data_IF_645148872488
#
_entry.id   IF_645148872488
#
_cell.length_a   1.000
_cell.length_b   1.000
_cell.length_c   1.000
_cell.angle_alpha   90.00
_cell.angle_beta   90.00
_cell.angle_gamma   90.00
#
_symmetry.space_group_name_H-M   'P 1'
#
loop_
_entity.id
_entity.type
_entity.pdbx_description
1 polymer ?
#
# COMPACT_ATOMS: atom_id res chain seq x y z
N UNK A 1 -20.96 -12.93 -37.61
CA UNK A 1 -20.71 -11.78 -36.87
C UNK A 1 -20.43 -12.38 -35.28
N UNK A 2 -18.77 -11.79 -34.95
CA UNK A 2 -18.72 -12.59 -33.24
C UNK A 2 -19.57 -11.42 -32.12
N UNK A 3 -20.01 -12.16 -31.47
CA UNK A 3 -21.06 -11.36 -30.82
C UNK A 3 -20.10 -11.92 -29.04
N UNK A 4 -19.99 -11.06 -28.25
CA UNK A 4 -19.61 -11.20 -26.84
C UNK A 4 -20.15 -10.76 -25.70
N UNK A 5 -20.66 -11.56 -24.63
CA UNK A 5 -21.98 -11.35 -23.91
C UNK A 5 -21.28 -11.29 -22.47
N UNK A 6 -21.29 -10.74 -21.15
CA UNK A 6 -20.70 -10.89 -20.14
C UNK A 6 -21.18 -11.75 -19.59
N UNK A 7 -20.82 -13.13 -18.87
CA UNK A 7 -21.51 -14.03 -17.87
C UNK A 7 -21.77 -13.78 -16.38
N UNK A 8 -20.23 -13.75 -16.41
CA UNK A 8 -19.97 -13.53 -14.62
C UNK A 8 -18.37 -12.66 -14.40
N UNK A 9 -17.89 -12.95 -13.13
CA UNK A 9 -16.33 -12.24 -12.63
C UNK A 9 -15.91 -13.30 -11.68
N UNK A 10 -14.67 -13.46 -11.83
CA UNK A 10 -13.76 -14.36 -11.33
C UNK A 10 -12.40 -13.23 -10.90
N UNK A 11 -12.22 -12.68 -9.25
CA UNK A 11 -11.79 -11.59 -8.96
C UNK A 11 -11.97 -10.55 -10.31
N UNK A 12 -10.70 -10.26 -10.82
CA UNK A 12 -10.56 -9.48 -11.73
C UNK A 12 -10.97 -9.58 -13.09
N UNK A 13 -10.83 -11.13 -13.27
CA UNK A 13 -11.25 -11.88 -14.61
C UNK A 13 -12.80 -11.38 -14.66
N UNK A 14 -13.19 -10.73 -16.25
CA UNK A 14 -14.47 -11.20 -16.50
C UNK A 14 -14.34 -12.23 -17.38
N UNK A 15 -15.36 -13.03 -17.36
CA UNK A 15 -15.70 -14.00 -18.28
C UNK A 15 -16.80 -13.96 -19.04
N UNK A 16 -16.64 -14.00 -20.53
CA UNK A 16 -18.09 -13.44 -21.73
C UNK A 16 -17.64 -14.55 -22.60
N UNK A 17 -18.96 -15.05 -22.86
CA UNK A 17 -19.59 -15.81 -23.78
C UNK A 17 -19.57 -15.13 -24.82
N UNK A 18 -19.20 -16.29 -26.17
CA UNK A 18 -18.23 -15.52 -27.70
C UNK A 18 -19.25 -16.55 -28.58
N UNK A 19 -20.23 -15.89 -28.91
CA UNK A 19 -21.21 -16.51 -30.19
C UNK A 19 -20.60 -16.54 -31.49
N UNK A 20 -20.18 -17.25 -32.54
CA UNK A 20 -20.00 -16.40 -33.77
C UNK A 20 -20.61 -17.86 -34.72
N UNK A 21 -21.46 -17.82 -35.38
CA UNK A 21 -23.11 -18.25 -35.72
C UNK A 21 -23.17 -19.65 -35.12
N UNK A 22 -22.79 -20.52 -35.13
CA UNK A 22 -23.46 -21.83 -34.30
C UNK A 22 -22.55 -22.14 -33.23
N UNK A 23 -21.31 -21.39 -32.99
CA UNK A 23 -20.23 -22.13 -32.65
C UNK A 23 -20.27 -21.29 -31.16
N UNK A 24 -20.14 -21.42 -30.24
CA UNK A 24 -20.27 -20.74 -28.48
C UNK A 24 -18.94 -21.42 -27.54
N UNK A 25 -18.39 -20.44 -27.48
CA UNK A 25 -16.94 -20.35 -26.39
C UNK A 25 -17.21 -19.60 -25.21
N UNK A 26 -16.44 -19.07 -24.49
CA UNK A 26 -15.62 -18.89 -23.28
C UNK A 26 -14.89 -18.11 -23.08
N UNK A 27 -14.50 -16.67 -22.82
CA UNK A 27 -13.36 -16.16 -22.56
C UNK A 27 -13.29 -15.62 -21.77
N UNK A 28 -12.44 -15.69 -21.08
CA UNK A 28 -11.78 -15.33 -19.33
C UNK A 28 -10.54 -14.04 -19.82
N UNK A 29 -10.75 -12.75 -19.81
CA UNK A 29 -10.20 -11.62 -19.67
C UNK A 29 -9.99 -10.65 -18.57
N UNK A 30 -8.43 -10.60 -18.19
CA UNK A 30 -8.11 -9.48 -16.92
C UNK A 30 -8.36 -7.89 -17.23
N UNK A 31 -9.13 -7.65 -18.74
CA UNK A 31 -9.20 -6.38 -18.70
C UNK A 31 -7.80 -5.47 -19.07
N UNK A 32 -7.65 -4.08 -19.94
CA UNK A 32 -6.65 -3.25 -20.49
C UNK A 32 -6.16 -2.68 -19.55
N UNK A 33 -7.32 -2.26 -18.39
CA UNK A 33 -7.07 -0.92 -17.12
C UNK A 33 -7.09 -1.68 -15.74
N UNK A 34 -5.80 -1.44 -15.54
CA UNK A 34 -5.78 -2.04 -13.96
C UNK A 34 -6.00 -0.68 -13.02
N UNK A 35 -7.09 -0.46 -12.31
CA UNK A 35 -7.28 0.75 -11.09
C UNK A 35 -6.48 0.72 -10.14
N UNK A 36 -5.60 1.54 -9.84
CA UNK A 36 -4.31 1.52 -8.72
C UNK A 36 -5.27 2.63 -8.10
N UNK A 37 -6.38 2.39 -6.73
CA UNK A 37 -7.37 3.00 -6.03
C UNK A 37 -6.74 4.15 -4.99
N UNK A 38 -5.45 3.87 -4.99
CA UNK A 38 -4.35 4.41 -4.09
C UNK A 38 -4.05 5.52 -4.38
N UNK A 39 -4.02 5.44 -5.86
CA UNK A 39 -3.45 6.91 -6.64
C UNK A 39 -4.23 7.60 -7.92
N UNK A 40 -5.85 7.04 -7.90
CA UNK A 40 -6.55 7.25 -8.68
C UNK A 40 -6.05 7.10 -10.34
N UNK A 41 -4.89 6.43 -10.44
CA UNK A 41 -4.50 6.31 -11.52
C UNK A 41 -5.10 5.16 -11.92
N UNK A 42 -4.92 5.09 -14.04
CA UNK A 42 -5.31 3.77 -14.62
C UNK A 42 -3.84 3.85 -15.29
N UNK A 43 -3.14 2.33 -15.00
CA UNK A 43 -2.86 1.84 -16.08
C UNK A 43 -2.49 0.77 -16.79
N UNK A 44 -2.38 1.24 -17.69
CA UNK A 44 -2.88 0.25 -19.04
C UNK A 44 -1.82 -1.26 -18.46
N UNK A 45 -2.95 -2.02 -18.69
CA UNK A 45 -2.11 -3.50 -18.36
C UNK A 45 -1.31 -3.76 -19.82
N UNK A 46 0.12 -3.89 -19.82
CA UNK A 46 0.59 -4.58 -20.81
C UNK A 46 0.62 -5.98 -21.15
N UNK A 47 0.20 -6.36 -20.17
CA UNK A 47 0.31 -8.10 -20.07
C UNK A 47 -1.47 -8.63 -20.18
N UNK A 48 -1.94 -8.08 -20.88
CA UNK A 48 -4.09 -8.24 -21.16
C UNK A 48 -3.92 -9.86 -21.06
N UNK A 49 -4.65 -10.46 -20.32
CA UNK A 49 -4.34 -12.02 -20.07
C UNK A 49 -6.18 -12.52 -20.81
N UNK A 50 -6.28 -12.79 -21.93
CA UNK A 50 -7.17 -13.30 -22.82
C UNK A 50 -7.30 -14.78 -23.36
N UNK A 51 -7.93 -15.26 -22.97
CA UNK A 51 -7.65 -16.71 -23.44
C UNK A 51 -8.91 -17.39 -23.92
N UNK A 52 -9.58 -18.16 -24.69
CA UNK A 52 -10.93 -18.57 -25.29
C UNK A 52 -11.02 -20.20 -25.01
N UNK A 53 -12.49 -20.82 -24.08
CA UNK A 53 -12.20 -21.95 -23.80
C UNK A 53 -13.53 -22.40 -24.35
N UNK A 54 -13.36 -23.92 -24.56
CA UNK A 54 -14.84 -24.60 -24.95
C UNK A 54 -16.18 -24.41 -23.50
N UNK A 55 -15.79 -24.28 -22.37
CA UNK A 55 -16.74 -24.25 -21.41
C UNK A 55 -16.48 -23.86 -20.98
N UNK A 56 -17.76 -23.16 -20.07
CA UNK A 56 -17.58 -21.70 -18.78
C UNK A 56 -16.54 -22.22 -17.37
N UNK A 57 -16.68 -23.82 -17.11
CA UNK A 57 -16.10 -23.99 -15.94
C UNK A 57 -14.45 -23.96 -16.47
N UNK A 58 -14.16 -24.33 -17.74
CA UNK A 58 -12.42 -23.93 -17.58
C UNK A 58 -12.24 -22.49 -17.86
N UNK A 59 -13.11 -21.79 -18.30
CA UNK A 59 -12.81 -20.35 -18.37
C UNK A 59 -12.71 -19.78 -16.89
N UNK A 60 -13.32 -20.29 -15.88
CA UNK A 60 -13.28 -19.64 -14.60
C UNK A 60 -12.10 -20.61 -13.73
N UNK A 61 -12.21 -21.82 -14.07
CA UNK A 61 -10.77 -22.50 -13.77
C UNK A 61 -9.29 -21.66 -14.00
N UNK A 62 -9.07 -21.30 -14.94
CA UNK A 62 -8.30 -20.58 -15.46
C UNK A 62 -7.88 -19.24 -14.73
N UNK A 63 -8.76 -18.69 -14.79
CA UNK A 63 -8.72 -17.24 -13.81
C UNK A 63 -8.60 -17.64 -12.36
N UNK A 64 -9.29 -18.88 -11.73
CA UNK A 64 -8.74 -18.81 -10.57
C UNK A 64 -7.60 -19.24 -10.74
N UNK A 65 -6.62 -20.49 -11.40
CA UNK A 65 -5.55 -20.60 -11.03
C UNK A 65 -4.45 -18.97 -11.41
N UNK A 66 -4.88 -18.40 -12.47
CA UNK A 66 -4.01 -17.55 -12.49
C UNK A 66 -4.21 -16.26 -11.46
N UNK A 67 -5.41 -16.02 -10.67
CA UNK A 67 -5.69 -14.81 -9.73
C UNK A 67 -5.02 -16.01 -8.19
N UNK A 68 -5.27 -17.06 -8.16
CA UNK A 68 -4.13 -18.03 -7.19
C UNK A 68 -2.46 -18.10 -7.35
N UNK A 69 -2.14 -17.90 -8.35
CA UNK A 69 -0.53 -17.69 -8.90
C UNK A 69 -0.12 -15.87 -8.57
N UNK A 70 -1.15 -15.14 -8.94
CA UNK A 70 -0.79 -13.91 -8.92
C UNK A 70 -0.89 -13.38 -7.63
N UNK A 71 -1.55 -14.17 -6.29
CA UNK A 71 -1.65 -13.23 -4.96
C UNK A 71 -0.32 -14.18 -4.49
N UNK A 72 0.28 -15.56 -4.67
CA UNK A 72 1.50 -16.07 -4.35
C UNK A 72 2.51 -15.09 -4.87
N UNK A 73 2.46 -14.90 -5.54
CA UNK A 73 3.42 -13.81 -6.38
C UNK A 73 3.54 -12.89 -5.74
N UNK A 74 2.30 -12.40 -5.32
CA UNK A 74 2.13 -11.06 -4.13
C UNK A 74 2.77 -11.20 -3.02
N UNK A 75 2.44 -11.82 -2.68
CA UNK A 75 2.64 -12.65 -0.93
C UNK A 75 3.83 -12.69 -1.21
N UNK A 76 4.44 -13.56 -2.34
CA UNK A 76 5.95 -13.94 -1.92
C UNK A 76 6.66 -12.75 -2.12
N UNK A 77 6.46 -11.66 -2.74
CA UNK A 77 7.05 -10.61 -2.86
C UNK A 77 7.50 -9.41 -1.76
N UNK A 78 5.79 -9.95 -1.09
CA UNK A 78 6.15 -8.31 -0.34
C UNK A 78 6.80 -8.77 1.49
N UNK A 79 6.86 -10.46 1.33
CA UNK A 79 7.14 -11.00 2.29
C UNK A 79 9.47 -10.83 2.26
N UNK A 80 9.51 -10.68 1.02
CA UNK A 80 10.58 -10.72 0.89
C UNK A 80 11.48 -9.35 0.72
N UNK A 81 10.72 -8.38 0.97
CA UNK A 81 11.39 -6.94 1.07
C UNK A 81 11.06 -6.12 2.39
N UNK A 82 12.28 -6.23 3.11
CA UNK A 82 12.35 -5.79 4.61
C UNK A 82 12.22 -4.38 4.39
N UNK A 83 11.34 -4.21 5.36
CA UNK A 83 10.22 -2.81 5.72
C UNK A 83 11.50 -2.27 7.01
N UNK A 84 11.50 -1.11 6.24
CA UNK A 84 12.26 -0.18 7.37
C UNK A 84 10.91 0.70 8.60
N UNK A 85 11.13 0.50 9.55
CA UNK A 85 10.39 1.01 10.62
C UNK A 85 11.60 2.57 10.84
N UNK A 86 10.84 3.44 11.11
CA UNK A 86 11.54 4.73 11.02
C UNK A 86 10.71 6.02 11.90
N UNK A 87 11.19 6.76 12.90
CA UNK A 87 10.94 7.72 13.43
C UNK A 87 11.40 9.13 12.75
N UNK A 88 10.95 10.43 12.60
CA UNK A 88 11.34 11.59 11.58
C UNK A 88 10.61 12.66 12.35
N UNK A 89 11.48 13.60 11.99
CA UNK A 89 11.22 15.17 12.50
C UNK A 89 10.95 16.04 10.92
N UNK A 90 10.11 15.79 10.82
CA UNK A 90 8.55 16.53 9.89
C UNK A 90 8.60 18.75 10.08
N UNK A 91 8.74 19.40 9.30
CA UNK A 91 8.36 20.64 9.50
C UNK A 91 7.11 20.83 8.10
N UNK A 92 5.94 21.35 8.91
CA UNK A 92 5.38 22.08 8.12
C UNK A 92 5.09 23.46 7.41
N UNK A 93 5.45 23.56 6.23
CA UNK A 93 5.92 25.31 5.92
C UNK A 93 4.76 26.19 5.97
N UNK A 94 3.54 25.67 6.10
CA UNK A 94 2.89 26.60 6.27
C UNK A 94 2.26 27.52 7.48
N UNK A 95 3.00 26.42 8.49
CA UNK A 95 2.75 26.92 10.30
C UNK A 95 3.91 26.96 10.70
N UNK A 96 4.90 26.49 9.76
CA UNK A 96 5.94 26.54 10.75
C UNK A 96 6.20 25.38 11.84
N UNK A 97 5.17 24.67 12.19
CA UNK A 97 5.18 23.60 13.25
C UNK A 97 5.75 22.41 12.72
N UNK A 98 7.06 22.12 13.40
CA UNK A 98 8.17 21.10 13.73
C UNK A 98 6.56 19.79 14.44
N UNK A 99 6.76 19.01 13.87
CA UNK A 99 6.19 17.37 14.72
C UNK A 99 6.93 16.55 14.11
N UNK A 100 6.98 15.00 14.82
CA UNK A 100 7.52 13.90 14.97
C UNK A 100 6.47 12.57 14.06
N UNK A 101 6.60 12.12 13.48
CA UNK A 101 6.27 10.90 12.38
C UNK A 101 6.89 9.60 12.82
N UNK A 102 5.84 8.61 13.13
CA UNK A 102 6.59 7.23 12.97
C UNK A 102 5.86 6.40 12.05
N UNK A 103 6.21 5.60 11.22
CA UNK A 103 5.82 4.96 10.00
C UNK A 103 7.05 3.62 9.79
N UNK A 104 6.74 3.30 8.58
CA UNK A 104 7.40 1.78 7.98
C UNK A 104 7.30 1.90 6.46
N UNK A 105 8.29 1.89 5.90
CA UNK A 105 8.34 1.76 4.77
C UNK A 105 9.13 0.57 4.11
N UNK A 106 8.74 0.33 2.71
CA UNK A 106 9.70 -0.65 1.59
C UNK A 106 10.54 -0.08 0.81
N UNK A 107 10.35 1.43 1.36
CA UNK A 107 11.95 2.10 -0.19
C UNK A 107 12.90 1.74 0.89
N UNK A 108 14.16 1.12 -0.26
CA UNK A 108 15.47 1.39 0.58
C UNK A 108 16.15 2.81 0.32
N UNK A 109 15.55 3.32 -0.14
CA UNK A 109 16.07 5.41 0.46
C UNK A 109 14.67 5.72 1.11
N UNK A 110 14.72 6.03 2.12
CA UNK A 110 13.41 6.39 2.82
C UNK A 110 12.96 7.69 2.63
N UNK A 111 13.62 8.53 2.27
CA UNK A 111 13.61 9.92 1.91
C UNK A 111 13.12 10.05 0.62
N UNK A 112 13.03 9.20 -0.53
CA UNK A 112 11.53 8.78 -1.57
C UNK A 112 10.19 8.74 -1.24
N UNK A 113 9.90 8.31 0.15
CA UNK A 113 8.88 7.90 0.62
C UNK A 113 7.66 9.79 0.74
N UNK A 114 8.87 10.41 1.20
CA UNK A 114 8.62 11.95 1.85
C UNK A 114 8.33 13.05 0.22
N UNK A 115 8.15 12.73 -0.88
CA UNK A 115 8.51 13.06 -2.12
C UNK A 115 6.85 13.94 -2.45
N UNK A 116 6.77 15.22 -3.00
CA UNK A 116 5.48 15.27 -3.48
C UNK A 116 4.66 14.61 -4.39
N UNK A 117 5.49 13.26 -4.82
CA UNK A 117 4.24 12.27 -5.48
C UNK A 117 3.65 11.37 -4.72
N UNK A 118 4.30 11.25 -3.47
CA UNK A 118 3.28 10.92 -2.39
C UNK A 118 2.69 11.83 -1.16
N UNK A 119 1.99 12.92 -1.73
CA UNK A 119 1.38 14.04 -0.56
C UNK A 119 2.43 14.98 0.17
N UNK A 120 3.56 15.22 0.41
CA UNK A 120 4.59 15.70 1.54
C UNK A 120 4.82 16.79 0.56
N UNK A 121 4.00 17.32 0.01
CA UNK A 121 4.16 19.21 -0.76
C UNK A 121 3.71 20.00 0.40
N UNK A 122 4.67 20.84 0.76
CA UNK A 122 4.37 21.73 2.16
C UNK A 122 5.34 21.22 3.28
N UNK A 123 5.80 20.36 2.93
CA UNK A 123 6.19 19.15 3.96
C UNK A 123 8.30 19.46 3.78
N UNK A 124 8.56 19.26 5.31
CA UNK A 124 9.99 19.23 4.65
C UNK A 124 10.72 18.24 6.01
N UNK A 125 11.16 17.29 5.89
CA UNK A 125 11.60 16.19 6.03
C UNK A 125 12.92 16.93 6.94
N UNK A 126 13.11 17.36 8.32
CA UNK A 126 14.31 18.13 8.71
C UNK A 126 15.04 16.91 9.25
N UNK A 127 14.90 15.50 9.94
CA UNK A 127 15.78 14.61 10.27
C UNK A 127 15.21 13.39 10.09
N UNK A 128 15.88 12.36 10.42
CA UNK A 128 15.52 10.76 10.13
C UNK A 128 16.43 10.71 11.92
N UNK A 129 15.56 10.39 12.89
CA UNK A 129 15.49 10.38 14.14
C UNK A 129 16.10 9.25 14.49
N UNK A 130 15.19 7.82 13.90
CA UNK A 130 15.29 6.51 13.98
C UNK A 130 15.19 5.69 12.54
N UNK A 131 16.00 4.98 12.49
CA UNK A 131 15.49 3.71 11.17
C UNK A 131 15.97 2.36 11.52
N UNK A 132 15.39 1.27 11.99
CA UNK A 132 15.13 -0.02 11.71
C UNK A 132 14.57 -0.74 10.63
N UNK A 133 15.53 -2.06 10.10
CA UNK A 133 15.28 -2.42 8.73
C UNK A 133 14.46 -4.19 10.24
N UNK A 134 13.39 -4.19 10.06
CA UNK A 134 12.76 -5.82 10.71
C UNK A 134 11.85 -6.21 10.10
N UNK A 135 11.89 -7.64 9.76
CA UNK A 135 11.26 -8.41 9.44
C UNK A 135 9.62 -8.53 9.91
N UNK A 136 9.46 -7.80 11.29
CA UNK A 136 8.47 -7.37 12.29
C UNK A 136 8.30 -5.87 12.34
N UNK A 137 8.82 -4.88 11.36
CA UNK A 137 8.76 -3.66 11.50
C UNK A 137 6.82 -3.86 11.23
N UNK A 138 5.89 -3.99 10.69
CA UNK A 138 4.23 -3.63 11.24
C UNK A 138 4.16 -3.90 12.61
N UNK A 139 4.13 -4.89 13.45
CA UNK A 139 4.16 -5.05 14.40
C UNK A 139 4.58 -4.41 15.71
N UNK A 140 6.17 -3.70 15.14
CA UNK A 140 6.88 -3.03 16.08
C UNK A 140 6.08 -1.41 15.80
N UNK A 141 5.48 -1.28 14.73
CA UNK A 141 4.93 0.31 14.57
C UNK A 141 3.67 0.21 15.24
N UNK A 142 2.87 -0.62 15.14
CA UNK A 142 1.96 -0.86 16.04
C UNK A 142 1.92 -0.91 17.57
N UNK A 143 2.80 -1.34 18.11
CA UNK A 143 2.89 -1.74 19.46
C UNK A 143 3.60 0.06 20.02
N UNK A 144 4.61 0.15 18.85
CA UNK A 144 4.50 2.25 19.60
C UNK A 144 3.70 3.09 19.32
N UNK A 145 2.60 2.61 18.33
CA UNK A 145 1.52 3.63 18.31
C UNK A 145 0.63 3.57 19.42
N UNK A 146 0.62 2.15 19.62
CA UNK A 146 -0.43 1.77 21.03
C UNK A 146 0.26 2.46 22.31
N UNK A 147 1.57 2.06 22.17
CA UNK A 147 2.01 2.62 23.72
C UNK A 147 2.17 4.32 23.76
N UNK A 148 2.61 5.17 22.59
CA UNK A 148 2.23 6.71 22.34
C UNK A 148 0.67 7.19 22.54
N UNK A 149 -0.10 6.44 21.99
CA UNK A 149 -1.51 6.86 22.30
C UNK A 149 -2.45 6.66 23.95
N UNK A 150 -1.40 5.98 24.56
CA UNK A 150 -1.86 5.59 25.69
C UNK A 150 -0.86 6.59 27.11
N UNK A 151 0.50 7.08 26.77
CA UNK A 151 1.03 7.94 27.29
C UNK A 151 0.23 9.44 27.16
N UNK A 152 0.13 9.92 28.71
CA UNK A 152 -0.92 11.32 28.50
C UNK A 152 0.18 12.19 28.07
N UNK A 153 1.52 12.01 28.25
CA UNK A 153 2.53 13.40 27.94
C UNK A 153 2.94 13.36 25.92
N UNK A 154 1.92 12.46 25.44
CA UNK A 154 2.11 12.69 24.04
C UNK A 154 0.96 12.97 23.04
N UNK A 155 0.72 14.08 23.17
CA UNK A 155 -0.11 14.63 22.26
C UNK A 155 0.02 14.22 20.62
N UNK A 156 -1.17 14.01 20.04
CA UNK A 156 -1.22 13.57 18.13
C UNK A 156 -0.68 14.85 18.10
N UNK A 157 -0.65 15.51 17.11
CA UNK A 157 -0.22 16.38 16.41
C UNK A 157 -0.92 16.28 14.85
N UNK A 158 -2.29 17.21 14.29
CA UNK A 158 -3.10 17.16 13.28
C UNK A 158 -2.35 18.02 12.13
N UNK A 159 -1.88 17.93 10.94
CA UNK A 159 -1.44 18.38 10.25
C UNK A 159 -2.09 19.18 9.22
N UNK A 160 -2.09 19.92 9.10
CA UNK A 160 -3.23 21.38 7.95
C UNK A 160 -3.43 20.38 6.53
N UNK A 161 -2.57 19.46 6.27
CA UNK A 161 -2.46 19.22 4.91
C UNK A 161 -2.18 17.83 5.13
N UNK A 162 -4.03 17.27 4.94
CA UNK A 162 -4.03 15.76 4.77
C UNK A 162 -3.83 15.28 3.80
N UNK A 163 -2.83 15.80 2.97
CA UNK A 163 -2.62 14.97 1.56
C UNK A 163 -1.75 13.88 1.67
N UNK A 164 -0.82 13.63 2.59
CA UNK A 164 0.23 12.09 2.93
C UNK A 164 -0.31 11.10 3.38
N UNK A 165 -0.09 9.98 3.03
CA UNK A 165 -0.67 8.97 4.05
C UNK A 165 0.29 8.75 5.24
N UNK A 166 -0.81 8.43 6.20
CA UNK A 166 0.00 8.27 7.32
C UNK A 166 -0.01 9.52 8.23
N UNK A 167 -0.94 10.62 7.83
CA UNK A 167 -0.73 11.39 8.68
C UNK A 167 -1.35 11.70 9.92
N UNK A 168 -2.27 10.65 10.69
CA UNK A 168 -3.05 10.41 11.60
C UNK A 168 -1.65 9.56 12.59
N UNK A 169 -0.73 9.49 12.13
CA UNK A 169 0.83 8.93 13.02
C UNK A 169 1.86 9.61 13.08
N UNK A 170 1.06 11.37 13.41
CA UNK A 170 2.21 12.29 14.05
C UNK A 170 1.74 12.67 14.80
N UNK A 171 2.42 13.11 15.77
CA UNK A 171 2.86 13.81 17.11
C UNK A 171 3.78 14.89 17.62
N UNK A 172 2.86 15.37 18.58
CA UNK A 172 3.65 16.89 19.05
C UNK A 172 4.78 16.62 19.46
N UNK A 173 5.90 17.98 18.88
CA UNK A 173 7.05 17.74 19.33
C UNK A 173 7.59 18.11 20.47
N UNK A 174 6.50 18.21 21.19
CA UNK A 174 6.67 18.51 22.98
C UNK A 174 6.96 17.05 23.95
N UNK A 175 6.29 15.87 23.06
CA UNK A 175 6.42 14.80 23.88
C UNK A 175 7.67 13.84 22.70
N UNK A 176 8.66 14.63 22.69
CA UNK A 176 9.77 14.08 21.61
C UNK A 176 10.84 13.32 22.41
N UNK A 177 10.96 13.50 23.95
CA UNK A 177 11.51 12.76 24.60
C UNK A 177 10.76 11.13 24.81
N UNK A 178 10.05 11.25 25.15
CA UNK A 178 8.92 10.60 25.63
C UNK A 178 8.49 9.56 24.24
N UNK A 179 8.87 9.93 22.67
CA UNK A 179 8.52 9.24 21.72
C UNK A 179 10.05 8.36 21.24
N UNK A 180 11.22 9.26 21.99
CA UNK A 180 11.88 8.93 21.37
C UNK A 180 12.32 7.40 22.45
N UNK A 181 12.25 7.64 23.81
CA UNK A 181 12.04 6.40 24.88
C UNK A 181 11.08 4.83 24.33
N UNK A 182 10.28 5.55 23.76
CA UNK A 182 8.64 4.49 23.49
C UNK A 182 9.88 3.52 22.49
N UNK A 183 9.79 4.42 21.58
CA UNK A 183 10.57 4.14 20.05
C UNK A 183 11.44 3.11 20.53
N UNK A 184 12.59 3.24 20.88
CA UNK A 184 14.13 2.37 21.47
C UNK A 184 13.62 1.52 22.48
N UNK A 185 12.61 1.92 23.37
CA UNK A 185 12.16 0.37 23.99
C UNK A 185 11.96 -0.53 23.50
N UNK A 186 10.87 -0.52 22.38
CA UNK A 186 9.86 -1.64 21.84
C UNK A 186 11.18 -1.87 20.44
N UNK A 187 11.49 -0.88 19.94
CA UNK A 187 12.57 -1.33 18.88
C UNK A 187 13.65 -2.20 19.31
N UNK A 188 14.47 -2.23 20.57
CA UNK A 188 15.92 -3.04 21.38
C UNK A 188 15.16 -4.57 21.41
N UNK A 189 13.72 -4.92 21.19
CA UNK A 189 12.83 -5.94 21.95
C UNK A 189 12.80 -7.17 20.34
N UNK A 190 13.56 -6.34 19.33
CA UNK A 190 13.40 -7.37 18.00
C UNK A 190 14.74 -7.67 17.62
#
# INVERSE_FOLDING_TARGET
MKKSTPVCKVGFYQINKITNGLNESYEADSGKLIFVARYKKYMVNPNRDRKEFKTLEKAKDYAAIKLSKYGKKKEAKLKTIPKSLYLILIKEQSTGVTFVKVGITAKKFIMRRFSKAYGYEGYVVESILRRIESPISEKLESEIKDKLNKKGSVKKYRPVLKSFSGYSECFDYSGYDDIIKIFDLVANKS
#
